data_IF_620983913647
#
_entry.id   IF_620983913647
#
_cell.length_a   1.000
_cell.length_b   1.000
_cell.length_c   1.000
_cell.angle_alpha   90.00
_cell.angle_beta   90.00
_cell.angle_gamma   90.00
#
_symmetry.space_group_name_H-M   'P 1'
#
loop_
_entity.id
_entity.type
_entity.pdbx_description
1 polymer ?
#
# COMPACT_ATOMS: atom_id res chain seq x y z
N UNK A 1 -5.05 -0.08 -16.41
CA UNK A 1 -4.42 1.05 -16.52
C UNK A 1 -2.72 0.20 -16.99
N UNK A 2 -1.83 0.55 -17.50
CA UNK A 2 -0.52 0.06 -17.56
C UNK A 2 0.94 1.10 -17.02
N UNK A 3 1.16 0.24 -15.99
CA UNK A 3 2.51 1.20 -15.62
C UNK A 3 3.80 1.09 -16.48
N UNK A 4 4.76 1.61 -17.32
CA UNK A 4 5.61 1.35 -18.07
C UNK A 4 7.07 2.07 -17.31
N UNK A 5 8.00 0.93 -16.75
CA UNK A 5 9.20 1.61 -16.48
C UNK A 5 10.36 1.00 -17.28
N UNK A 6 11.12 2.02 -17.78
CA UNK A 6 12.29 1.90 -19.07
C UNK A 6 13.21 2.24 -18.71
N UNK A 7 14.48 1.25 -18.47
CA UNK A 7 15.67 1.39 -18.33
C UNK A 7 15.71 2.29 -16.96
N UNK A 8 15.49 1.98 -15.81
CA UNK A 8 15.49 2.40 -14.82
C UNK A 8 16.67 2.25 -14.06
N UNK A 9 17.57 3.26 -13.26
CA UNK A 9 18.61 2.85 -12.38
C UNK A 9 18.43 3.34 -11.58
N UNK A 10 18.59 2.83 -10.02
CA UNK A 10 18.58 3.19 -9.06
C UNK A 10 19.52 2.55 -7.92
N UNK A 11 20.17 4.06 -7.39
CA UNK A 11 21.10 3.16 -5.74
C UNK A 11 21.50 3.67 -4.91
N UNK A 12 21.86 3.40 -3.70
CA UNK A 12 22.09 3.59 -2.61
C UNK A 12 23.58 3.94 -2.31
N UNK A 13 23.98 5.23 -2.09
CA UNK A 13 25.93 4.89 -2.36
C UNK A 13 26.03 3.88 -3.02
N UNK A 14 27.02 3.15 -2.89
CA UNK A 14 27.47 2.01 -3.72
C UNK A 14 26.50 0.86 -4.00
N UNK A 15 25.82 0.85 -3.30
CA UNK A 15 24.60 -0.28 -3.45
C UNK A 15 23.61 0.02 -4.26
N UNK A 16 23.54 -0.99 -5.58
CA UNK A 16 22.90 -0.82 -6.93
C UNK A 16 21.60 -1.51 -6.50
N UNK A 17 20.28 -1.03 -6.72
CA UNK A 17 19.04 -1.94 -6.00
C UNK A 17 18.65 -1.99 -7.85
N UNK A 18 18.54 -1.37 -8.75
CA UNK A 18 18.03 -1.47 -9.66
C UNK A 18 19.34 -0.78 -10.92
N UNK A 19 19.21 -1.91 -11.94
CA UNK A 19 20.35 -1.23 -12.93
C UNK A 19 19.45 -1.49 -14.81
N UNK A 20 19.47 -0.98 -15.26
CA UNK A 20 18.74 -1.21 -16.42
C UNK A 20 17.20 -1.63 -16.62
N UNK A 21 16.31 -1.70 -15.20
CA UNK A 21 15.39 -2.40 -14.97
C UNK A 21 14.35 -1.65 -15.92
N UNK A 22 13.66 -2.85 -16.68
CA UNK A 22 12.58 -2.66 -17.56
C UNK A 22 11.59 -3.80 -17.14
N UNK A 23 9.84 -2.49 -17.07
CA UNK A 23 8.66 -3.41 -16.58
C UNK A 23 7.58 -2.65 -17.14
N UNK A 24 6.81 -3.90 -17.53
CA UNK A 24 5.40 -3.20 -17.73
C UNK A 24 4.50 -4.11 -16.56
N UNK A 25 3.93 -3.44 -16.35
CA UNK A 25 2.95 -3.33 -14.53
C UNK A 25 1.70 -3.44 -15.23
N UNK A 26 0.50 -4.08 -15.29
CA UNK A 26 -1.04 -3.92 -15.78
C UNK A 26 -1.71 -4.53 -15.06
N UNK A 27 -2.82 -3.43 -14.48
CA UNK A 27 -3.69 -3.46 -13.53
C UNK A 27 -4.78 -3.66 -13.96
N UNK A 28 -5.12 -4.74 -14.45
CA UNK A 28 -6.63 -5.62 -14.65
C UNK A 28 -6.96 -6.42 -13.61
N UNK A 29 -6.33 -6.07 -12.46
CA UNK A 29 -6.28 -7.29 -11.24
C UNK A 29 -5.62 -6.38 -10.33
N UNK A 30 -5.69 -7.09 -8.54
CA UNK A 30 -4.44 -6.74 -8.00
C UNK A 30 -3.15 -7.09 -8.17
N UNK A 31 -2.21 -6.34 -7.79
CA UNK A 31 -0.50 -6.77 -8.42
C UNK A 31 -0.15 -6.91 -6.82
N UNK A 32 0.55 -7.58 -6.94
CA UNK A 32 1.32 -8.58 -5.83
C UNK A 32 2.65 -8.45 -5.82
N UNK A 33 3.88 -7.26 -5.51
CA UNK A 33 5.33 -7.33 -5.85
C UNK A 33 5.50 -7.89 -4.53
N UNK A 34 6.21 -9.63 -5.00
CA UNK A 34 6.96 -10.51 -4.75
C UNK A 34 8.78 -10.44 -4.74
N UNK A 35 9.31 -11.33 -3.59
CA UNK A 35 10.77 -11.30 -3.76
C UNK A 35 11.44 -10.94 -2.43
N UNK A 36 12.62 -11.24 -2.00
CA UNK A 36 12.99 -11.11 -1.23
C UNK A 36 13.50 -9.81 -0.66
N UNK A 37 13.91 -9.93 0.60
CA UNK A 37 13.88 -8.74 1.46
C UNK A 37 15.11 -7.93 1.15
N UNK A 38 15.08 -6.62 1.13
CA UNK A 38 15.85 -5.39 0.45
C UNK A 38 16.19 -5.83 -1.26
N UNK A 39 15.62 -6.39 -2.16
CA UNK A 39 15.54 -6.39 -3.49
C UNK A 39 15.14 -5.42 -4.41
N UNK A 40 14.26 -4.50 -3.36
CA UNK A 40 14.26 -3.15 -4.02
C UNK A 40 12.93 -3.22 -4.50
N UNK A 41 11.76 -3.60 -3.91
CA UNK A 41 9.82 -3.75 -3.97
C UNK A 41 9.80 -2.72 -3.20
N UNK A 42 10.30 -2.03 -2.18
CA UNK A 42 9.43 -0.71 -1.81
C UNK A 42 10.12 0.61 -2.26
N UNK A 43 11.47 0.18 -3.14
CA UNK A 43 11.91 1.56 -3.80
C UNK A 43 10.99 1.67 -4.96
N UNK A 44 10.92 0.34 -5.54
CA UNK A 44 9.73 0.34 -6.65
C UNK A 44 8.85 1.36 -6.29
N UNK A 45 8.08 0.65 -5.86
CA UNK A 45 6.99 1.11 -5.53
C UNK A 45 6.96 2.74 -4.99
N UNK A 46 7.72 2.89 -3.75
CA UNK A 46 7.94 4.60 -3.99
C UNK A 46 8.79 5.25 -5.20
N UNK A 47 8.92 4.69 -5.88
CA UNK A 47 9.28 5.80 -7.21
C UNK A 47 8.05 5.76 -8.13
N UNK A 48 7.14 4.39 -8.34
CA UNK A 48 5.87 4.63 -9.36
C UNK A 48 5.02 5.36 -8.25
N UNK A 49 5.03 5.80 -6.97
CA UNK A 49 3.84 6.79 -6.31
C UNK A 49 4.95 8.15 -6.40
N UNK A 50 6.04 8.31 -7.21
CA UNK A 50 6.18 9.29 -7.12
C UNK A 50 7.05 10.27 -6.20
N UNK A 51 7.18 9.23 -5.27
CA UNK A 51 8.04 9.66 -3.34
C UNK A 51 9.38 9.44 -3.97
N UNK A 52 10.01 8.89 -4.90
CA UNK A 52 11.24 8.96 -4.76
C UNK A 52 11.61 8.71 -6.40
N UNK A 53 12.47 9.66 -6.93
CA UNK A 53 12.91 9.10 -8.10
C UNK A 53 13.95 8.30 -8.56
N UNK A 54 14.09 7.96 -9.58
CA UNK A 54 14.83 7.30 -9.83
C UNK A 54 16.43 7.80 -10.73
N UNK A 55 17.23 7.71 -10.74
CA UNK A 55 18.96 7.86 -10.50
C UNK A 55 18.43 8.25 -12.34
N UNK A 56 18.46 7.08 -13.12
CA UNK A 56 18.30 7.27 -14.64
C UNK A 56 16.99 6.84 -15.03
N UNK A 57 15.93 6.68 -16.45
CA UNK A 57 15.27 5.96 -17.00
C UNK A 57 13.92 6.80 -16.44
N UNK A 58 12.97 6.54 -17.37
CA UNK A 58 11.69 6.85 -16.94
C UNK A 58 10.71 6.27 -16.84
N UNK A 59 9.37 6.30 -15.98
CA UNK A 59 8.15 5.64 -15.52
C UNK A 59 7.14 6.07 -15.68
N UNK A 60 6.00 6.17 -16.80
CA UNK A 60 5.10 6.30 -17.25
C UNK A 60 3.66 5.73 -17.11
N UNK A 61 2.58 6.65 -17.40
CA UNK A 61 0.76 5.69 -17.24
C UNK A 61 0.85 5.63 -15.57
N UNK A 62 1.45 6.48 -14.44
CA UNK A 62 0.82 6.62 -13.71
C UNK A 62 -0.01 7.53 -13.33
N UNK A 63 -0.86 7.47 -12.56
CA UNK A 63 -2.09 8.30 -12.71
C UNK A 63 -1.28 9.38 -11.98
N UNK A 64 -2.70 10.52 -11.59
CA UNK A 64 -2.37 11.82 -10.63
C UNK A 64 -1.95 11.40 -9.65
N UNK A 65 -3.05 10.94 -8.65
CA UNK A 65 -3.48 10.56 -7.38
C UNK A 65 -3.23 8.85 -7.08
N UNK A 66 -2.26 8.95 -6.15
CA UNK A 66 -2.19 7.88 -5.63
C UNK A 66 -1.75 8.23 -4.10
N UNK A 67 -2.62 6.87 -3.77
CA UNK A 67 -2.20 6.33 -2.29
C UNK A 67 -1.26 5.54 -1.67
N UNK A 68 -0.53 6.13 -0.78
CA UNK A 68 0.64 4.77 -0.36
C UNK A 68 0.46 4.38 1.24
N UNK A 69 0.30 3.57 1.62
CA UNK A 69 0.52 3.03 2.90
C UNK A 69 1.83 2.37 3.03
N UNK A 70 2.74 2.77 4.02
CA UNK A 70 3.99 2.62 4.47
C UNK A 70 4.20 1.43 5.40
N UNK A 71 5.11 0.52 5.11
CA UNK A 71 5.39 -0.62 5.85
C UNK A 71 5.56 -0.33 7.06
N UNK A 72 6.13 1.09 7.82
CA UNK A 72 5.52 1.93 8.88
C UNK A 72 4.29 2.70 8.64
N UNK A 73 3.28 2.46 10.14
CA UNK A 73 2.24 2.75 9.79
C UNK A 73 1.69 4.41 9.85
N UNK A 74 3.24 4.93 10.57
CA UNK A 74 3.02 6.68 10.21
C UNK A 74 2.09 7.36 10.38
N UNK A 75 0.99 7.13 11.46
CA UNK A 75 0.18 7.26 12.43
C UNK A 75 0.50 8.52 13.53
N UNK A 76 -0.31 9.42 13.35
CA UNK A 76 0.07 10.68 14.17
C UNK A 76 -0.38 10.06 16.06
N UNK A 77 0.44 10.04 16.97
CA UNK A 77 -0.34 9.14 17.97
C UNK A 77 -0.61 10.27 18.72
N UNK A 78 -1.01 11.31 18.80
CA UNK A 78 -1.80 12.15 19.30
C UNK A 78 -3.24 12.48 19.20
N UNK A 79 -3.40 11.76 17.86
CA UNK A 79 -4.56 11.78 16.99
C UNK A 79 -5.73 10.94 17.45
N UNK A 80 -7.08 10.76 17.33
CA UNK A 80 -7.62 9.96 17.25
C UNK A 80 -7.24 8.64 15.76
N UNK A 81 -8.27 7.50 16.11
CA UNK A 81 -8.51 6.84 14.96
C UNK A 81 -9.01 7.49 13.54
N UNK A 82 -10.07 8.07 14.33
CA UNK A 82 -10.87 9.04 13.05
C UNK A 82 -9.99 9.90 12.75
N UNK A 83 -9.80 11.42 13.19
CA UNK A 83 -8.26 12.25 13.06
C UNK A 83 -7.57 11.69 11.83
N UNK A 84 -7.06 10.69 12.26
CA UNK A 84 -5.88 10.44 11.50
C UNK A 84 -6.29 10.01 9.94
N UNK A 85 -7.35 9.55 9.88
CA UNK A 85 -8.25 8.86 8.69
C UNK A 85 -8.71 10.18 7.85
N UNK A 86 -9.27 11.35 8.81
CA UNK A 86 -9.63 12.47 8.12
C UNK A 86 -8.52 13.40 7.54
N UNK A 87 -7.80 13.61 8.14
CA UNK A 87 -6.66 14.25 7.76
C UNK A 87 -5.68 14.33 6.29
N UNK A 88 -6.73 12.72 5.63
CA UNK A 88 -6.55 13.15 4.54
C UNK A 88 -8.18 12.81 3.46
N UNK A 89 -9.13 12.87 4.39
CA UNK A 89 -10.45 12.69 3.35
C UNK A 89 -11.31 13.15 4.42
N UNK A 90 -12.58 13.15 3.84
CA UNK A 90 -13.80 13.55 5.00
C UNK A 90 -14.42 12.91 6.13
N UNK A 91 -15.07 13.48 6.94
CA UNK A 91 -15.49 12.38 8.04
C UNK A 91 -16.38 11.24 8.15
N UNK A 92 -17.20 11.92 6.78
CA UNK A 92 -18.22 10.32 6.25
C UNK A 92 -17.17 9.23 5.44
N UNK A 93 -16.18 9.69 4.83
CA UNK A 93 -15.18 8.45 4.24
C UNK A 93 -14.53 7.93 5.55
N UNK A 94 -13.65 8.65 6.33
CA UNK A 94 -13.16 8.23 7.47
C UNK A 94 -13.80 7.39 8.44
N UNK A 95 -15.31 8.06 9.03
CA UNK A 95 -16.35 6.84 9.63
C UNK A 95 -16.25 5.30 8.86
N UNK A 96 -16.37 5.58 7.12
CA UNK A 96 -16.82 4.73 6.60
C UNK A 96 -15.80 3.75 6.73
N UNK A 97 -14.65 3.96 6.09
CA UNK A 97 -13.77 2.83 6.56
C UNK A 97 -12.87 2.51 7.60
N UNK A 98 -13.08 3.23 8.43
CA UNK A 98 -13.07 2.39 9.85
C UNK A 98 -14.16 1.29 10.22
N UNK A 99 -14.96 1.76 10.04
CA UNK A 99 -15.85 0.45 9.96
C UNK A 99 -15.52 -0.65 9.42
N UNK A 100 -15.03 -0.35 7.64
CA UNK A 100 -14.93 -1.51 7.00
C UNK A 100 -13.55 -2.51 7.51
N UNK A 101 -12.94 -1.77 8.27
CA UNK A 101 -11.33 -2.41 8.96
C UNK A 101 -11.91 -2.64 10.27
N UNK A 102 -12.78 -2.91 10.49
CA UNK A 102 -13.84 -3.55 12.08
C UNK A 102 -13.12 -2.55 13.05
N UNK A 103 -12.96 -1.10 12.82
CA UNK A 103 -12.69 -0.38 14.23
C UNK A 103 -13.71 0.78 14.46
N UNK A 104 -15.33 0.27 14.15
CA UNK A 104 -16.07 1.32 14.80
C UNK A 104 -16.25 2.14 15.64
N UNK A 105 -16.06 0.71 16.82
CA UNK A 105 -15.82 1.48 17.79
C UNK A 105 -14.87 2.10 18.63
N UNK A 106 -13.91 1.98 17.90
CA UNK A 106 -12.43 2.43 18.19
C UNK A 106 -11.87 4.24 18.07
N UNK A 107 -13.05 4.51 17.10
CA UNK A 107 -13.04 5.79 16.04
C UNK A 107 -12.50 6.73 16.80
N UNK A 108 -12.66 7.11 17.74
CA UNK A 108 -12.08 8.10 19.26
C UNK A 108 -11.12 8.10 20.12
N UNK A 109 -10.60 6.78 20.17
CA UNK A 109 -9.65 6.19 20.45
C UNK A 109 -8.31 7.09 19.82
N UNK A 110 -7.44 7.50 21.25
CA UNK A 110 -5.98 7.97 20.44
C UNK A 110 -5.41 6.81 19.94
N UNK A 111 -4.50 7.42 18.93
CA UNK A 111 -3.88 6.16 18.33
C UNK A 111 -2.45 5.65 18.91
N UNK A 112 -2.40 6.10 19.91
CA UNK A 112 -1.18 5.98 21.22
C UNK A 112 -1.73 4.42 21.59
N UNK A 113 -2.82 4.14 22.12
CA UNK A 113 -3.92 3.80 22.88
C UNK A 113 -4.12 2.04 21.94
N UNK A 114 -3.71 2.44 20.60
CA UNK A 114 -4.48 1.11 20.58
C UNK A 114 -3.16 -0.08 19.57
N UNK A 115 -3.71 -1.37 19.55
CA UNK A 115 -2.74 -2.11 19.27
C UNK A 115 -1.85 -2.19 18.04
N UNK A 116 -0.58 -3.35 18.14
CA UNK A 116 -0.30 -2.82 16.25
C UNK A 116 -0.79 -3.31 15.64
N UNK A 117 -1.83 -4.10 15.70
CA UNK A 117 -2.81 -4.99 14.71
C UNK A 117 -4.48 -3.49 14.27
N UNK A 118 -4.48 -2.76 15.43
CA UNK A 118 -5.16 -2.43 15.31
C UNK A 118 -4.60 -0.65 14.30
N UNK A 119 -3.54 -0.18 14.96
CA UNK A 119 -2.62 0.34 13.88
C UNK A 119 -2.05 0.34 12.72
N UNK A 120 -2.10 -0.50 12.84
CA UNK A 120 -2.10 -1.32 10.92
C UNK A 120 -3.61 -1.19 10.31
N UNK A 121 -4.63 -1.35 10.88
CA UNK A 121 -6.06 -1.12 10.21
C UNK A 121 -5.91 0.34 10.15
N UNK A 122 -6.15 1.17 11.09
CA UNK A 122 -6.18 2.57 11.03
C UNK A 122 -5.56 3.46 9.42
N UNK A 123 -3.97 2.83 9.24
CA UNK A 123 -2.90 3.31 8.56
C UNK A 123 -3.64 2.42 7.04
N UNK A 124 -4.37 1.10 7.16
CA UNK A 124 -4.85 0.63 5.98
C UNK A 124 -6.76 1.72 6.03
N UNK A 125 -7.36 1.53 6.68
CA UNK A 125 -8.35 2.67 6.15
C UNK A 125 -7.98 4.01 6.25
N UNK A 126 -6.63 5.25 6.98
CA UNK A 126 -6.32 6.07 5.76
C UNK A 126 -5.96 5.93 4.42
N UNK A 127 -5.24 4.86 3.93
CA UNK A 127 -4.94 4.47 2.70
C UNK A 127 -6.02 4.50 1.90
N UNK A 128 -7.23 4.03 2.07
CA UNK A 128 -8.30 3.80 1.10
C UNK A 128 -9.41 4.46 1.07
N UNK A 129 -9.50 5.50 2.83
CA UNK A 129 -10.37 6.98 2.35
C UNK A 129 -9.56 7.69 1.79
N UNK A 130 -8.28 7.98 1.13
CA UNK A 130 -7.63 9.35 0.47
C UNK A 130 -8.29 9.08 -1.36
N UNK A 131 -8.78 9.64 -1.38
CA UNK A 131 -9.56 9.64 -3.02
C UNK A 131 -8.11 9.22 -4.27
N UNK A 132 -8.19 8.10 -4.77
CA UNK A 132 -6.83 7.81 -5.81
C UNK A 132 -7.23 6.90 -6.70
N UNK A 133 -6.43 6.59 -7.78
CA UNK A 133 -6.62 5.75 -8.88
C UNK A 133 -5.90 4.62 -8.73
N UNK A 134 -5.21 5.00 -7.97
CA UNK A 134 -3.56 4.05 -7.75
C UNK A 134 -3.46 3.66 -5.95
N UNK A 135 -4.09 2.65 -5.58
CA UNK A 135 -3.45 2.19 -3.71
C UNK A 135 -2.36 1.30 -4.13
N UNK A 136 -0.86 1.97 -3.44
CA UNK A 136 0.05 1.15 -3.41
C UNK A 136 0.06 1.04 -1.46
N UNK A 137 0.09 -0.38 -1.45
CA UNK A 137 0.49 -0.62 0.12
C UNK A 137 1.47 -1.63 0.65
N UNK A 138 2.07 -1.47 1.29
CA UNK A 138 3.87 -1.94 1.70
C UNK A 138 3.06 -2.54 3.06
N UNK A 139 3.12 -4.00 3.20
CA UNK A 139 2.98 -4.84 3.79
C UNK A 139 1.79 -4.93 4.71
N UNK A 140 0.39 -4.53 3.88
CA UNK A 140 -0.55 -4.28 4.74
C UNK A 140 -1.40 -5.09 5.95
N UNK A 141 -0.96 -6.46 5.62
CA UNK A 141 -1.68 -7.52 6.46
C UNK A 141 -0.66 -8.00 7.76
N UNK A 142 0.84 -7.47 7.84
CA UNK A 142 0.92 -7.74 8.47
C UNK A 142 0.88 -7.49 9.87
N UNK A 143 1.61 -8.89 10.93
CA UNK A 143 0.84 -8.38 12.23
C UNK A 143 -0.83 -9.03 12.22
N UNK A 144 -1.67 -9.08 10.99
CA UNK A 144 -3.03 -9.56 11.33
C UNK A 144 -3.43 -10.77 11.00
N UNK A 145 -3.86 -11.77 12.38
CA UNK A 145 -4.40 -13.01 12.15
C UNK A 145 -5.06 -13.17 10.91
N UNK A 146 -5.22 -14.49 10.84
CA UNK A 146 -5.81 -15.23 9.34
C UNK A 146 -7.60 -14.72 8.81
N UNK A 147 -7.92 -14.48 10.26
CA UNK A 147 -9.63 -14.56 9.88
C UNK A 147 -9.71 -12.50 9.95
N UNK A 148 -8.40 -11.87 9.96
CA UNK A 148 -8.34 -10.62 9.81
C UNK A 148 -8.07 -10.26 8.72
N UNK A 149 -6.96 -11.08 7.80
CA UNK A 149 -6.36 -11.28 6.96
C UNK A 149 -7.43 -11.09 5.27
N UNK A 150 -8.54 -12.12 5.74
CA UNK A 150 -9.49 -12.45 4.72
C UNK A 150 -10.35 -11.58 4.75
N UNK A 151 -10.51 -10.73 5.93
CA UNK A 151 -11.74 -9.65 5.59
C UNK A 151 -11.27 -8.15 5.04
N UNK A 152 -9.90 -7.74 5.35
CA UNK A 152 -8.86 -6.95 4.79
C UNK A 152 -8.77 -7.33 3.27
N UNK A 153 -8.63 -8.74 2.50
CA UNK A 153 -8.93 -8.47 1.62
C UNK A 153 -9.31 -8.81 0.59
N UNK A 154 -11.03 -8.75 1.46
CA UNK A 154 -11.84 -8.96 0.58
C UNK A 154 -12.38 -7.53 0.66
N UNK A 155 -11.75 -6.29 1.52
CA UNK A 155 -12.37 -5.30 1.52
C UNK A 155 -11.76 -4.60 -0.06
N UNK A 156 -10.65 -4.87 -0.21
CA UNK A 156 -9.48 -4.53 -0.75
C UNK A 156 -10.17 -5.23 -2.56
N UNK A 157 -10.46 -6.36 -2.41
CA UNK A 157 -10.84 -6.73 -3.39
C UNK A 157 -12.49 -6.35 -3.87
N UNK A 158 -13.18 -5.63 -3.22
CA UNK A 158 -14.63 -4.69 -3.27
C UNK A 158 -14.41 -3.97 -4.34
N UNK A 159 -13.06 -3.40 -3.77
CA UNK A 159 -12.91 -1.75 -4.37
C UNK A 159 -12.83 -1.64 -5.67
N UNK A 160 -13.26 -0.75 -6.46
CA UNK A 160 -13.00 -0.61 -7.91
C UNK A 160 -11.47 0.03 -8.14
N UNK A 161 -10.83 0.61 -7.16
CA UNK A 161 -9.70 1.21 -7.43
C UNK A 161 -8.21 -0.11 -7.78
N UNK A 162 -7.14 0.28 -8.16
CA UNK A 162 -6.15 -0.35 -8.53
C UNK A 162 -5.34 -0.52 -7.63
N UNK A 163 -4.69 -1.99 -7.35
CA UNK A 163 -4.18 -2.21 -6.27
C UNK A 163 -2.80 -2.93 -6.48
N UNK A 164 -1.58 -2.09 -6.05
CA UNK A 164 -0.24 -2.54 -6.03
C UNK A 164 0.04 -3.06 -4.47
N UNK A 165 0.73 -4.08 -4.08
CA UNK A 165 0.82 -4.71 -2.95
C UNK A 165 2.07 -5.19 -3.01
N UNK A 166 2.57 -5.14 -2.02
CA UNK A 166 3.90 -5.55 -1.48
C UNK A 166 3.62 -6.44 -0.10
N UNK A 167 3.86 -7.83 -0.56
CA UNK A 167 3.97 -8.60 0.85
C UNK A 167 4.92 -9.96 0.11
N UNK A 168 5.43 -10.34 1.39
CA UNK A 168 6.49 -11.71 1.22
C UNK A 168 5.08 -12.94 1.28
N UNK A 169 3.97 -12.74 1.77
CA UNK A 169 3.31 -13.95 1.64
C UNK A 169 2.26 -14.60 1.38
N UNK A 170 2.36 -15.73 -0.14
CA UNK A 170 1.77 -16.47 -1.10
C UNK A 170 0.53 -16.45 -0.48
N UNK A 171 -0.11 -16.69 0.52
CA UNK A 171 -1.19 -16.30 0.78
C UNK A 171 -1.78 -15.43 0.87
N UNK A 172 -1.09 -14.22 0.88
CA UNK A 172 -1.95 -13.01 0.92
C UNK A 172 -2.52 -12.85 -0.73
N UNK A 173 -1.48 -12.93 -1.60
CA UNK A 173 -1.67 -13.01 -3.41
C UNK A 173 -2.49 -13.83 -3.83
N UNK A 174 -3.01 -15.15 -3.05
CA UNK A 174 -3.47 -16.09 -3.23
C UNK A 174 -5.20 -15.15 -2.71
N UNK A 175 -5.46 -15.06 -1.74
CA UNK A 175 -6.61 -14.16 -0.83
C UNK A 175 -7.38 -13.44 -1.78
N UNK A 176 -6.24 -12.21 -2.65
CA UNK A 176 -6.50 -10.86 -3.21
C UNK A 176 -6.69 -11.51 -4.94
N UNK A 177 -6.58 -13.31 -5.06
CA UNK A 177 -6.65 -13.06 -6.92
C UNK A 177 -5.56 -12.54 -7.53
N UNK A 178 -5.08 -11.79 -6.95
CA UNK A 178 -3.64 -11.34 -7.50
C UNK A 178 -3.12 -11.33 -8.48
N UNK A 179 -2.29 -10.86 -9.36
CA UNK A 179 -1.43 -11.09 -10.16
C UNK A 179 0.39 -10.92 -9.34
N UNK A 180 0.78 -11.59 -9.39
CA UNK A 180 1.89 -12.12 -8.95
C UNK A 180 3.51 -11.01 -9.75
N UNK A 181 4.08 -10.45 -9.35
CA UNK A 181 5.04 -10.03 -9.99
C UNK A 181 6.40 -9.90 -9.40
N UNK A 182 7.43 -11.04 -9.46
CA UNK A 182 8.25 -11.12 -9.18
C UNK A 182 9.59 -10.45 -9.29
N UNK A 183 10.32 -9.87 -8.23
CA UNK A 183 11.57 -9.00 -8.43
C UNK A 183 12.63 -9.81 -7.86
N UNK A 184 14.00 -9.73 -9.04
CA UNK A 184 14.84 -10.48 -8.50
C UNK A 184 16.28 -9.12 -8.76
#
# INVERSE_FOLDING_TARGET
MTVTLKNIKKSYGDRIIFDNFNREIVFDKPVVLMGESGVGKTTLARMIAGLEKPDFGEITGVPEAVSFMFQEDRLLPWLSARENVEYVSDKEAADYYLEKVLLGGEKDTPVSDLSGGMKRRVALARALAYKSELVILDEPFKGLDFGLKKKMTALISEEERRFLIITHEEEDAALLGAKVINIQ
#
